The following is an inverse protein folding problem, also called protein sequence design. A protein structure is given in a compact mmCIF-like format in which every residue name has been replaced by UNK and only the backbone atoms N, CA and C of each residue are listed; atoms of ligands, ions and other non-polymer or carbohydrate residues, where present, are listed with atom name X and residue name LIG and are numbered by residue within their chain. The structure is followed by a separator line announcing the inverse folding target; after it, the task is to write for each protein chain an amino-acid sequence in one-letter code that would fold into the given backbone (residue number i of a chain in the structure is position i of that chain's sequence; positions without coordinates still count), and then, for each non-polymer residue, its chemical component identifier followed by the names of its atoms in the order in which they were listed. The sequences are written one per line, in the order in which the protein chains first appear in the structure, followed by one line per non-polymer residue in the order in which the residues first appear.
data_IF_847238188660
#
_entry.id   IF_847238188660
#
_cell.length_a   1.000
_cell.length_b   1.000
_cell.length_c   1.000
_cell.angle_alpha   90.00
_cell.angle_beta   90.00
_cell.angle_gamma   90.00
#
_symmetry.space_group_name_H-M   'P 1'
#
loop_
_entity.id
_entity.type
_entity.pdbx_description
1 polymer ?
#
# COMPACT_ATOMS: atom_id res chain seq x y z
N UNK A 1 0.04 -20.64 21.03
CA UNK A 1 -0.57 -19.24 20.43
C UNK A 1 -1.36 -18.64 21.63
N UNK A 2 -0.97 -17.50 22.07
CA UNK A 2 -1.21 -16.94 23.21
C UNK A 2 -2.82 -16.10 23.42
N UNK A 3 -3.04 -16.12 23.76
CA UNK A 3 -4.52 -15.73 24.29
C UNK A 3 -4.46 -14.27 24.05
N UNK A 4 -3.78 -13.40 23.98
CA UNK A 4 -3.76 -11.68 23.72
C UNK A 4 -3.42 -11.90 22.17
N UNK A 5 -2.87 -12.74 21.87
CA UNK A 5 -2.78 -13.06 20.00
C UNK A 5 -3.78 -12.92 19.87
N UNK A 6 -4.42 -14.03 19.91
CA UNK A 6 -6.18 -14.22 19.93
C UNK A 6 -7.26 -12.98 20.13
N UNK A 7 -6.91 -12.32 21.43
CA UNK A 7 -7.52 -11.31 21.23
C UNK A 7 -7.17 -10.13 20.71
N UNK A 8 -5.95 -9.43 20.29
CA UNK A 8 -5.55 -8.84 19.51
C UNK A 8 -6.21 -9.23 17.64
N UNK A 9 -5.77 -10.62 17.40
CA UNK A 9 -6.64 -11.00 15.73
C UNK A 9 -8.05 -10.69 15.76
N UNK A 10 -9.20 -10.30 16.80
CA UNK A 10 -10.17 -10.21 17.21
C UNK A 10 -10.75 -8.57 16.98
N UNK A 11 -9.49 -7.91 17.95
CA UNK A 11 -10.17 -6.67 18.03
C UNK A 11 -9.77 -5.49 16.55
N UNK A 12 -8.77 -5.78 15.57
CA UNK A 12 -8.17 -5.66 14.89
C UNK A 12 -9.31 -4.91 13.50
N UNK A 13 -10.07 -3.99 13.68
CA UNK A 13 -10.31 -3.21 12.28
C UNK A 13 -9.65 -3.47 11.01
N UNK A 14 -10.80 -3.39 9.89
CA UNK A 14 -9.90 -3.62 8.97
C UNK A 14 -9.06 -2.51 8.55
N UNK A 15 -9.17 -1.74 8.73
CA UNK A 15 -8.02 -0.67 8.65
C UNK A 15 -6.84 -1.05 9.09
N UNK A 16 -6.95 -1.19 10.37
CA UNK A 16 -5.64 -1.91 11.31
C UNK A 16 -4.72 -2.66 10.50
N UNK A 17 -5.68 -3.91 9.98
CA UNK A 17 -5.08 -4.94 9.39
C UNK A 17 -4.31 -4.35 8.01
N UNK A 18 -4.86 -3.86 7.42
CA UNK A 18 -3.76 -3.01 6.35
C UNK A 18 -2.96 -2.57 6.73
N UNK A 19 -2.84 -1.95 7.78
CA UNK A 19 -1.74 -0.64 7.90
C UNK A 19 -0.79 -1.75 8.21
N UNK A 20 -1.06 -2.77 9.11
CA UNK A 20 -0.13 -4.02 9.74
C UNK A 20 0.65 -4.28 8.37
N UNK A 21 -0.51 -4.96 7.64
CA UNK A 21 -0.24 -6.26 6.15
C UNK A 21 0.64 -5.30 5.68
N UNK A 22 0.60 -4.10 5.41
CA UNK A 22 1.73 -3.02 4.35
C UNK A 22 3.03 -2.67 5.63
N UNK A 23 3.41 -2.29 6.74
CA UNK A 23 4.09 -2.30 7.42
C UNK A 23 5.02 -3.41 7.85
N UNK A 24 4.65 -4.76 7.50
CA UNK A 24 5.01 -6.12 7.44
C UNK A 24 6.29 -5.83 6.02
N UNK A 25 5.63 -5.53 5.41
CA UNK A 25 6.80 -5.76 3.91
C UNK A 25 8.04 -4.87 4.79
N UNK A 26 8.20 -3.76 5.26
CA UNK A 26 9.65 -3.64 5.57
C UNK A 26 10.14 -4.82 5.80
N UNK A 27 10.03 -5.56 6.33
CA UNK A 27 11.16 -6.90 6.91
C UNK A 27 11.63 -7.16 4.97
N UNK A 28 10.93 -7.00 3.96
CA UNK A 28 11.88 -7.32 2.61
C UNK A 28 12.38 -6.29 2.36
N UNK A 29 11.73 -4.69 2.36
CA UNK A 29 12.59 -3.53 1.66
C UNK A 29 13.67 -2.87 2.42
N UNK A 30 13.56 -2.99 3.77
CA UNK A 30 14.53 -2.69 4.11
C UNK A 30 15.87 -2.59 4.26
N UNK A 31 16.38 -4.11 3.79
CA UNK A 31 17.54 -4.42 3.10
C UNK A 31 18.06 -3.52 1.98
N UNK A 32 17.01 -2.88 1.42
CA UNK A 32 17.26 -2.06 0.24
C UNK A 32 17.51 -0.33 0.65
N UNK A 33 16.84 -0.01 2.08
CA UNK A 33 16.79 1.01 2.58
C UNK A 33 15.77 1.62 2.78
N UNK A 34 14.71 1.25 2.40
CA UNK A 34 12.92 1.44 1.78
C UNK A 34 12.15 0.95 2.96
N UNK A 35 12.48 1.90 4.06
CA UNK A 35 11.51 1.70 5.27
C UNK A 35 10.07 2.89 5.34
N UNK A 36 9.22 2.00 5.17
CA UNK A 36 7.75 2.75 5.37
C UNK A 36 7.19 2.84 6.94
N UNK A 37 7.12 4.44 7.64
CA UNK A 37 6.90 4.66 8.58
C UNK A 37 5.20 4.23 9.12
N UNK A 38 4.65 4.15 10.03
CA UNK A 38 2.84 4.16 10.08
C UNK A 38 2.33 5.33 9.44
N UNK A 39 2.88 6.93 9.38
CA UNK A 39 2.39 7.29 8.85
C UNK A 39 2.15 7.43 7.57
N UNK A 40 3.47 6.78 6.78
CA UNK A 40 3.77 6.88 5.69
C UNK A 40 2.18 5.66 5.09
N UNK A 41 2.44 5.08 5.84
CA UNK A 41 1.19 3.78 5.19
C UNK A 41 0.22 3.95 5.13
N UNK A 42 -0.38 5.04 6.05
CA UNK A 42 -1.80 5.49 6.13
C UNK A 42 -1.82 7.00 5.13
N UNK A 43 -1.07 7.40 4.42
CA UNK A 43 -0.92 8.30 3.58
C UNK A 43 -1.18 7.48 2.46
N UNK A 44 -0.55 6.61 1.88
CA UNK A 44 -0.55 5.89 1.06
C UNK A 44 -2.14 4.62 0.77
N UNK A 45 -2.38 4.86 2.28
CA UNK A 45 -4.01 4.31 1.56
C UNK A 45 -5.19 4.98 1.72
N UNK A 46 -4.81 6.87 2.30
CA UNK A 46 -5.80 7.32 2.36
C UNK A 46 -5.75 7.67 0.44
N UNK A 47 -4.64 7.53 -0.17
CA UNK A 47 -4.27 7.91 -1.46
C UNK A 47 -5.02 7.01 -2.44
N UNK A 48 -4.56 5.90 -1.82
CA UNK A 48 -5.18 5.02 -2.81
C UNK A 48 -7.37 4.84 -3.06
N UNK A 49 -7.41 5.11 -1.57
CA UNK A 49 -8.72 5.21 -1.53
C UNK A 49 -9.54 6.21 -1.83
N UNK A 50 -8.77 7.38 -2.50
CA UNK A 50 -9.22 8.89 -3.12
C UNK A 50 -8.99 8.37 -4.67
N UNK A 51 -8.11 7.30 -4.61
CA UNK A 51 -7.99 7.09 -6.02
C UNK A 51 -9.14 6.03 -6.99
N UNK A 52 -9.47 5.10 -6.06
CA UNK A 52 -10.52 3.99 -6.16
C UNK A 52 -12.07 4.53 -6.31
N UNK A 53 -12.11 5.67 -5.61
CA UNK A 53 -13.32 6.43 -5.54
C UNK A 53 -13.49 7.74 -6.64
N UNK A 54 -12.32 8.23 -6.90
CA UNK A 54 -12.34 9.14 -7.97
C UNK A 54 -12.36 8.64 -9.37
N UNK A 55 -12.17 6.88 -9.42
CA UNK A 55 -12.19 6.30 -10.69
C UNK A 55 -13.21 5.19 -10.70
N UNK A 56 -14.23 5.48 -9.87
CA UNK A 56 -15.67 4.58 -9.36
C UNK A 56 -15.20 3.00 -9.43
N UNK A 57 -13.83 2.65 -8.51
CA UNK A 57 -13.98 1.25 -8.58
C UNK A 57 -13.87 0.73 -7.07
N UNK A 58 -14.09 -1.06 -7.15
CA UNK A 58 -14.08 -1.28 -5.81
C UNK A 58 -13.02 -2.22 -5.70
N UNK A 59 -11.93 -2.53 -5.29
CA UNK A 59 -10.71 -3.36 -5.02
C UNK A 59 -11.30 -3.93 -3.24
N UNK A 60 -11.05 -4.86 -3.42
CA UNK A 60 -11.37 -5.92 -2.02
C UNK A 60 -9.63 -6.42 -1.94
N UNK A 61 -9.23 -5.74 -0.14
CA UNK A 61 -7.98 -6.29 0.20
C UNK A 61 -7.01 -4.73 -0.63
N UNK A 62 -5.74 -5.02 -0.69
CA UNK A 62 -4.66 -4.02 -0.84
C UNK A 62 -3.85 -4.62 -1.97
N UNK A 63 -4.42 -5.32 -2.59
CA UNK A 63 -3.39 -6.21 -3.89
C UNK A 63 -2.57 -5.37 -4.54
N UNK A 64 -3.28 -4.39 -5.16
CA UNK A 64 -2.35 -3.59 -5.99
C UNK A 64 -1.02 -2.70 -5.38
N UNK A 65 -1.71 -2.11 -4.20
CA UNK A 65 -0.90 -1.57 -3.64
C UNK A 65 0.73 -2.61 -2.91
N UNK A 66 0.63 -3.24 -2.65
CA UNK A 66 1.10 -4.14 -1.95
C UNK A 66 1.88 -4.53 -3.08
N UNK A 67 1.65 -4.94 -4.27
CA UNK A 67 2.56 -5.14 -5.21
C UNK A 67 3.69 -4.62 -5.75
N UNK A 68 2.89 -3.19 -5.68
CA UNK A 68 3.60 -1.90 -6.40
C UNK A 68 4.87 -2.00 -5.46
N UNK A 69 4.71 -1.90 -4.09
CA UNK A 69 5.30 -2.23 -2.95
C UNK A 69 6.52 -2.80 -3.28
N UNK A 70 5.92 -4.21 -2.93
CA UNK A 70 7.50 -5.40 -3.42
C UNK A 70 8.12 -5.05 -4.45
N UNK A 71 7.18 -5.37 -5.95
CA UNK A 71 8.10 -5.16 -6.73
C UNK A 71 8.94 -3.90 -7.25
N UNK A 72 8.47 -2.46 -6.99
CA UNK A 72 9.41 -1.91 -6.76
C UNK A 72 10.58 -1.05 -6.15
N UNK A 73 10.19 -2.00 -4.77
CA UNK A 73 11.76 -1.69 -3.84
C UNK A 73 12.47 -2.47 -4.68
N UNK A 74 12.58 -3.10 -5.13
CA UNK A 74 13.99 -4.06 -6.21
C UNK A 74 14.30 -3.04 -7.38
N UNK A 75 13.78 -1.73 -7.64
CA UNK A 75 13.82 -0.98 -9.07
C UNK A 75 15.31 -0.33 -8.56
N UNK A 76 16.28 0.05 -9.09
CA UNK A 76 17.65 1.12 -8.97
C UNK A 76 17.02 2.31 -8.45
N UNK A 77 16.00 2.82 -9.16
CA UNK A 77 15.31 4.08 -9.12
C UNK A 77 14.43 4.45 -8.45
N UNK A 78 14.49 3.20 -6.98
CA UNK A 78 13.69 3.77 -5.55
C UNK A 78 14.14 4.25 -4.90
N UNK A 79 14.39 5.53 -4.39
CA UNK A 79 15.52 6.23 -3.03
C UNK A 79 14.11 6.34 -2.00
N UNK A 80 15.11 6.28 -0.98
CA UNK A 80 13.98 6.79 0.54
C UNK A 80 13.43 7.67 0.62
N UNK A 81 13.96 9.25 0.16
CA UNK A 81 13.70 10.15 0.18
C UNK A 81 12.31 11.05 -0.48
N UNK A 82 12.12 10.05 -2.03
CA UNK A 82 10.86 9.53 -2.37
C UNK A 82 10.09 8.73 -2.76
N UNK A 83 10.47 7.53 -1.44
CA UNK A 83 9.66 6.81 -1.34
C UNK A 83 8.12 6.38 -1.74
N UNK A 84 7.50 7.33 -0.67
CA UNK A 84 5.93 7.40 -0.61
C UNK A 84 5.71 8.25 -1.31
N UNK A 85 6.60 8.94 -2.49
CA UNK A 85 6.16 10.23 -2.94
C UNK A 85 6.08 9.20 -4.72
N UNK A 86 7.06 8.29 -4.94
CA UNK A 86 7.41 7.42 -6.29
C UNK A 86 5.66 6.86 -5.85
N UNK A 87 5.60 5.97 -4.56
CA UNK A 87 4.40 4.80 -4.78
C UNK A 87 3.37 5.38 -4.72
N UNK A 88 3.08 6.73 -4.48
CA UNK A 88 1.72 7.62 -4.89
C UNK A 88 1.54 7.81 -6.16
N UNK A 89 2.75 8.07 -6.48
CA UNK A 89 2.53 8.60 -8.52
C UNK A 89 2.05 6.99 -9.17
N UNK A 90 3.10 5.66 -8.42
CA UNK A 90 2.53 4.63 -9.57
C UNK A 90 1.44 4.30 -9.28
N UNK A 91 0.67 4.71 -8.41
CA UNK A 91 -0.80 4.18 -7.70
C UNK A 91 -1.73 5.20 -8.72
N UNK A 92 -1.68 6.16 -8.78
CA UNK A 92 -2.12 7.19 -10.15
C UNK A 92 -1.88 6.65 -11.25
N UNK A 93 -0.76 6.48 -11.83
CA UNK A 93 -0.81 5.15 -12.91
C UNK A 93 -1.46 4.37 -13.05
N UNK A 94 -1.71 3.39 -12.06
CA UNK A 94 -2.04 2.36 -12.10
C UNK A 94 -3.65 2.46 -12.47
N UNK A 95 -3.97 3.13 -11.25
CA UNK A 95 -5.63 3.73 -11.05
C UNK A 95 -5.79 4.37 -12.10
N UNK A 96 -5.28 5.39 -13.01
CA UNK A 96 -5.75 6.30 -13.60
C UNK A 96 -5.88 5.79 -15.40
N UNK A 97 -4.68 4.86 -15.14
CA UNK A 97 -4.61 4.27 -16.55
C UNK A 97 -5.67 2.97 -17.16
N UNK A 98 -6.49 2.38 -16.27
CA UNK A 98 -7.45 1.36 -16.69
C UNK A 98 -8.35 1.92 -16.97
N UNK A 99 -8.71 3.08 -16.52
CA UNK A 99 -9.92 4.03 -16.08
C UNK A 99 -10.18 4.80 -17.77
N UNK A 100 -9.52 4.89 -18.27
CA UNK A 100 -9.62 5.25 -20.04
C UNK A 100 -9.95 4.38 -21.25
N UNK A 101 -9.99 3.25 -20.23
CA UNK A 101 -10.09 1.57 -21.56
C UNK A 101 -11.82 1.33 -21.53
N UNK A 102 -12.64 2.29 -19.88
CA UNK A 102 -13.88 1.65 -20.46
C UNK A 102 -14.81 2.74 -20.57
N UNK A 103 -14.07 3.79 -21.28
CA UNK A 103 -14.55 4.59 -21.73
C UNK A 103 -14.56 5.00 -23.54
N UNK A 104 -14.70 3.46 -23.99
CA UNK A 104 -14.48 3.80 -25.33
C UNK A 104 -15.24 2.54 -25.90
#
# INVERSE_FOLDING_TARGET
MNLSDILNSIQLSPKSKTVMELLSLNEKTKERGLVLTPNDVKTLVVSRNKLLRDHARVELGIGVLKELIEVFSTSPYMDRDHYVDTLNELQEIFYGSVAKFLNR
#
